data_IF_302809230697
#
_entry.id   IF_302809230697
#
_cell.length_a   1.000
_cell.length_b   1.000
_cell.length_c   1.000
_cell.angle_alpha   90.00
_cell.angle_beta   90.00
_cell.angle_gamma   90.00
#
_symmetry.space_group_name_H-M   'P 1'
#
loop_
_entity.id
_entity.type
_entity.pdbx_description
1 polymer ?
#
# COMPACT_ATOMS: atom_id res chain seq x y z
N UNK A 1 -13.04 11.57 -41.08
CA UNK A 1 -11.70 10.33 -40.49
C UNK A 1 -12.95 9.97 -39.17
N UNK A 2 -13.31 8.37 -38.82
CA UNK A 2 -13.85 8.29 -38.00
C UNK A 2 -12.80 8.02 -36.61
N UNK A 3 -13.15 9.01 -35.79
CA UNK A 3 -12.26 8.96 -34.17
C UNK A 3 -13.05 8.03 -33.56
N UNK A 4 -12.72 6.48 -33.49
CA UNK A 4 -12.58 5.51 -33.04
C UNK A 4 -12.00 5.53 -31.10
N UNK A 5 -13.54 5.90 -30.38
CA UNK A 5 -13.03 5.99 -28.86
C UNK A 5 -12.29 4.71 -28.20
N UNK A 6 -11.30 5.15 -27.90
CA UNK A 6 -10.51 4.20 -27.20
C UNK A 6 -11.15 3.50 -26.04
N UNK A 7 -11.48 2.29 -25.97
CA UNK A 7 -12.32 1.85 -24.98
C UNK A 7 -11.10 1.31 -23.93
N UNK A 8 -11.35 1.90 -22.53
CA UNK A 8 -10.61 1.23 -21.61
C UNK A 8 -11.62 0.24 -21.27
N UNK A 9 -11.11 -1.02 -20.85
CA UNK A 9 -12.20 -2.02 -19.67
C UNK A 9 -11.92 -1.33 -18.55
N UNK A 10 -12.90 -1.51 -17.11
CA UNK A 10 -12.67 -1.14 -16.36
C UNK A 10 -13.09 -2.75 -15.16
N UNK A 11 -12.44 -3.26 -14.42
CA UNK A 11 -12.16 -3.98 -13.60
C UNK A 11 -12.34 -3.70 -12.01
N UNK A 12 -13.13 -4.81 -11.13
CA UNK A 12 -13.43 -4.83 -9.85
C UNK A 12 -12.66 -6.07 -9.13
N UNK A 13 -12.48 -5.82 -7.93
CA UNK A 13 -11.69 -6.72 -7.07
C UNK A 13 -12.07 -8.23 -7.84
N UNK A 14 -13.30 -8.76 -7.65
CA UNK A 14 -13.28 -9.66 -8.20
C UNK A 14 -12.68 -10.40 -9.59
N UNK A 15 -12.50 -9.47 -10.69
CA UNK A 15 -11.70 -9.73 -11.68
C UNK A 15 -10.07 -10.03 -11.03
N UNK A 16 -9.94 -9.04 -10.28
CA UNK A 16 -8.44 -8.94 -10.22
C UNK A 16 -8.00 -10.25 -9.31
N UNK A 17 -9.06 -10.73 -8.64
CA UNK A 17 -8.33 -12.22 -8.20
C UNK A 17 -8.05 -13.09 -8.83
N UNK A 18 -8.85 -12.76 -10.09
CA UNK A 18 -8.16 -14.04 -11.22
C UNK A 18 -6.77 -13.97 -11.93
N UNK A 19 -6.53 -12.44 -11.87
CA UNK A 19 -5.28 -12.21 -12.70
C UNK A 19 -4.11 -13.06 -12.32
N UNK A 20 -2.94 -13.41 -13.38
CA UNK A 20 -1.75 -13.58 -13.19
C UNK A 20 -0.85 -12.93 -13.37
N UNK A 21 0.23 -12.85 -13.01
CA UNK A 21 1.23 -11.41 -12.79
C UNK A 21 0.95 -10.87 -11.68
N UNK A 22 2.28 -9.72 -12.34
CA UNK A 22 1.66 -8.79 -10.98
C UNK A 22 1.52 -7.56 -11.45
N UNK A 23 0.37 -6.97 -10.87
CA UNK A 23 -1.02 -6.27 -11.06
C UNK A 23 -0.83 -5.36 -10.22
N UNK A 24 -1.78 -3.87 -10.65
CA UNK A 24 -2.44 -3.05 -9.46
C UNK A 24 -3.86 -2.79 -9.93
N UNK A 25 -4.42 -2.85 -9.47
CA UNK A 25 -6.06 -2.11 -9.93
C UNK A 25 -6.24 -1.24 -9.17
N UNK A 26 -6.35 0.31 -10.09
CA UNK A 26 -6.48 1.58 -9.79
C UNK A 26 -7.63 2.09 -10.60
N UNK A 27 -8.73 2.52 -9.90
CA UNK A 27 -9.83 3.09 -10.14
C UNK A 27 -10.43 2.49 -11.38
N UNK A 28 -10.42 1.00 -11.34
CA UNK A 28 -11.05 0.09 -12.37
C UNK A 28 -10.24 -0.20 -13.23
N UNK A 29 -9.22 0.40 -13.25
CA UNK A 29 -8.21 -0.01 -14.42
C UNK A 29 -7.18 -1.42 -13.96
N UNK A 30 -6.55 -1.77 -14.96
CA UNK A 30 -5.34 -2.40 -14.68
C UNK A 30 -3.91 -1.96 -15.10
N UNK A 31 -3.08 -1.65 -13.87
CA UNK A 31 -1.81 -1.54 -14.07
C UNK A 31 -0.55 -2.74 -14.04
N UNK A 32 -0.24 -2.75 -15.07
CA UNK A 32 1.15 -4.05 -14.54
C UNK A 32 2.18 -3.27 -13.70
N UNK A 33 2.34 -3.75 -12.90
CA UNK A 33 3.53 -3.57 -11.88
C UNK A 33 5.00 -3.97 -12.95
N UNK A 34 5.88 -2.85 -12.43
CA UNK A 34 7.31 -2.95 -13.23
C UNK A 34 7.80 -4.37 -12.98
N UNK A 35 8.41 -4.97 -13.41
CA UNK A 35 8.95 -6.49 -13.18
C UNK A 35 9.99 -5.95 -11.81
N UNK A 36 10.44 -7.31 -11.10
CA UNK A 36 11.19 -7.03 -9.63
C UNK A 36 11.73 -6.19 -9.64
N UNK A 37 11.88 -5.37 -8.30
CA UNK A 37 12.60 -4.67 -8.28
C UNK A 37 14.17 -4.56 -8.27
N UNK A 38 14.53 -3.38 -8.85
CA UNK A 38 15.92 -3.42 -9.08
C UNK A 38 16.63 -3.42 -7.39
N UNK A 39 18.27 -3.93 -7.35
CA UNK A 39 19.16 -4.19 -6.18
C UNK A 39 18.78 -3.21 -5.31
N UNK A 40 18.94 -1.67 -5.92
CA UNK A 40 18.58 -0.93 -4.84
C UNK A 40 17.56 -0.46 -4.30
N UNK A 41 16.24 -0.65 -4.97
CA UNK A 41 15.09 -0.27 -4.34
C UNK A 41 14.95 -1.27 -3.16
N UNK A 42 14.94 -2.60 -3.57
CA UNK A 42 14.78 -3.79 -2.69
C UNK A 42 15.91 -3.25 -1.85
N UNK A 43 17.04 -3.42 -1.50
CA UNK A 43 17.82 -3.00 -0.01
C UNK A 43 17.50 -1.54 0.41
N UNK A 44 16.68 -0.58 -0.06
CA UNK A 44 16.19 0.33 0.58
C UNK A 44 14.60 -0.20 1.48
N UNK A 45 13.86 -0.86 0.72
CA UNK A 45 12.76 -1.63 1.21
C UNK A 45 13.30 -1.91 2.54
N UNK A 46 13.80 -2.99 1.96
CA UNK A 46 14.48 -4.59 3.20
C UNK A 46 14.68 -3.46 4.47
N UNK A 47 15.27 -2.30 4.56
CA UNK A 47 16.09 -1.43 5.13
C UNK A 47 15.16 -0.42 6.08
N UNK A 48 13.94 -0.34 5.37
CA UNK A 48 13.12 0.75 5.60
C UNK A 48 11.93 -0.37 6.66
N UNK A 49 11.88 -1.23 6.08
CA UNK A 49 10.92 -2.74 7.00
C UNK A 49 11.75 -3.05 8.01
N UNK A 50 13.23 -3.15 8.39
CA UNK A 50 14.12 -3.74 9.48
C UNK A 50 13.77 -2.30 10.30
N UNK A 51 13.93 -1.06 9.90
CA UNK A 51 13.97 0.03 11.08
C UNK A 51 12.61 0.13 11.72
N UNK A 52 11.72 0.05 10.70
CA UNK A 52 10.63 -0.43 11.58
C UNK A 52 9.72 -1.16 12.37
N UNK A 53 10.07 -2.42 12.01
CA UNK A 53 10.20 -3.13 12.85
C UNK A 53 10.91 -3.65 14.06
N UNK A 54 12.22 -3.00 14.57
CA UNK A 54 12.90 -2.82 15.45
C UNK A 54 12.17 -1.48 16.06
N UNK A 55 11.37 -0.33 15.88
CA UNK A 55 10.84 0.78 16.64
C UNK A 55 9.26 0.33 16.97
N UNK A 56 8.57 -0.73 16.30
CA UNK A 56 7.27 -1.39 17.09
C UNK A 56 7.65 -2.15 18.09
N UNK A 57 9.07 -3.24 17.77
CA UNK A 57 9.10 -4.11 18.88
C UNK A 57 9.91 -2.99 20.18
N UNK A 58 10.65 -1.86 20.24
CA UNK A 58 11.09 -0.99 21.15
C UNK A 58 10.06 -0.75 21.95
N UNK A 59 8.84 -0.31 20.73
CA UNK A 59 7.55 0.59 21.12
C UNK A 59 7.06 -0.08 22.41
N UNK A 60 7.03 -1.75 22.05
CA UNK A 60 5.71 -2.63 22.35
C UNK A 60 4.87 -1.93 21.60
N UNK A 61 4.74 -1.99 20.49
CA UNK A 61 3.05 -1.73 19.36
C UNK A 61 2.60 -3.26 19.28
N UNK A 62 1.27 -3.51 19.70
CA UNK A 62 0.46 -4.22 18.47
C UNK A 62 0.40 -4.04 17.10
N UNK A 63 1.81 -4.34 16.47
CA UNK A 63 1.62 -3.71 14.73
C UNK A 63 2.49 -4.71 14.21
N UNK A 64 2.72 -4.79 13.11
CA UNK A 64 3.20 -5.64 12.04
C UNK A 64 3.93 -5.01 10.65
N UNK A 65 5.28 -4.85 10.47
CA UNK A 65 5.33 -4.07 8.99
C UNK A 65 5.40 -5.50 8.22
N UNK A 66 4.85 -5.12 7.05
CA UNK A 66 4.59 -5.68 5.71
C UNK A 66 5.49 -5.20 4.12
N UNK A 67 6.47 -5.39 3.62
CA UNK A 67 6.84 -5.46 2.66
C UNK A 67 5.89 -5.84 1.25
N UNK A 68 5.33 -5.52 0.45
CA UNK A 68 4.98 -5.65 -0.71
C UNK A 68 3.38 -6.45 -0.88
N UNK A 69 2.35 -6.36 0.63
CA UNK A 69 1.52 -6.69 0.97
C UNK A 69 0.35 -5.81 -0.16
N UNK A 70 -0.80 -6.99 -0.45
CA UNK A 70 -1.79 -6.15 -0.94
C UNK A 70 -2.92 -5.88 -0.65
N UNK A 71 -3.17 -4.62 -0.68
CA UNK A 71 -4.07 -3.60 -0.12
C UNK A 71 -5.48 -2.90 -1.08
N UNK A 72 -6.35 -3.69 -0.34
CA UNK A 72 -7.86 -3.73 -1.03
C UNK A 72 -8.59 -2.46 -0.31
N UNK A 73 -8.18 -1.21 -1.42
CA UNK A 73 -8.74 0.25 -1.19
C UNK A 73 -10.31 0.41 -0.96
N UNK A 74 -11.24 -0.52 -1.97
CA UNK A 74 -11.75 -0.03 -2.42
C UNK A 74 -12.46 -1.80 -3.54
N UNK A 75 -13.63 -1.71 -4.28
CA UNK A 75 -13.97 -2.43 -4.76
C UNK A 75 -13.43 -2.45 -6.24
N UNK A 76 -13.00 -0.90 -6.67
CA UNK A 76 -12.30 -0.62 -8.09
C UNK A 76 -10.97 -0.57 -7.78
N UNK A 77 -10.58 -0.87 -6.61
CA UNK A 77 -8.68 -0.02 -6.46
C UNK A 77 -8.16 -1.33 -5.27
N UNK A 78 -6.84 -1.60 -6.05
CA UNK A 78 -6.06 -2.61 -4.97
C UNK A 78 -4.64 -2.17 -5.25
N UNK A 79 -3.92 -1.84 -4.62
CA UNK A 79 -2.81 -1.36 -4.19
C UNK A 79 -2.14 -2.03 -3.57
N UNK A 80 -0.43 -2.05 -3.69
CA UNK A 80 0.70 -3.03 -3.48
C UNK A 80 1.43 -1.89 -3.15
N UNK A 81 1.45 -1.47 -1.57
CA UNK A 81 2.94 -0.74 -1.36
C UNK A 81 4.14 -1.26 -0.90
N UNK A 82 5.07 -0.67 -1.25
CA UNK A 82 6.55 -0.64 -0.55
C UNK A 82 6.65 -1.55 0.65
N UNK A 83 6.17 -1.17 1.20
CA UNK A 83 5.92 -0.85 2.53
C UNK A 83 4.75 -0.38 3.25
N UNK A 84 4.56 -1.38 4.78
CA UNK A 84 3.12 -0.82 4.72
C UNK A 84 2.94 -1.15 6.16
N UNK A 85 2.34 -1.02 7.55
CA UNK A 85 2.29 -0.47 8.80
C UNK A 85 1.01 -1.13 9.19
N UNK A 86 0.68 -2.32 10.04
CA UNK A 86 -0.48 -2.83 10.49
C UNK A 86 -0.86 -2.93 11.57
N UNK A 87 -1.64 -2.04 13.00
CA UNK A 87 -1.70 -2.34 13.73
C UNK A 87 -3.12 -3.28 14.77
N UNK A 88 -3.03 -4.09 15.04
CA UNK A 88 -4.33 -5.04 15.52
C UNK A 88 -4.35 -6.02 15.16
N UNK A 89 -5.50 -6.39 14.70
CA UNK A 89 -5.65 -7.49 13.88
C UNK A 89 -4.85 -7.58 12.62
N UNK A 90 -3.84 -8.75 12.63
CA UNK A 90 -3.14 -9.06 10.96
C UNK A 90 -4.09 -9.65 9.65
N UNK A 91 -3.72 -9.54 8.49
CA UNK A 91 -4.70 -9.84 7.92
C UNK A 91 -3.58 -11.10 7.34
N UNK A 92 -4.47 -12.54 6.92
CA UNK A 92 -4.10 -13.26 6.55
C UNK A 92 -3.74 -13.17 4.97
N UNK A 93 -4.09 -12.63 4.14
CA UNK A 93 -4.02 -12.53 3.00
C UNK A 93 -3.57 -11.18 2.40
N UNK A 94 -4.41 -10.45 2.14
CA UNK A 94 -4.23 -9.56 2.05
C UNK A 94 -4.93 -8.00 2.81
N UNK A 95 -5.09 -6.83 3.25
CA UNK A 95 -5.26 -5.88 4.14
C UNK A 95 -6.51 -5.46 3.25
N UNK A 96 -7.96 -5.82 4.08
CA UNK A 96 -8.71 -5.07 4.17
C UNK A 96 -9.43 -4.19 5.22
N UNK A 97 -10.32 -3.14 4.76
CA UNK A 97 -10.70 -2.14 5.42
C UNK A 97 -9.47 -1.83 6.55
N UNK A 98 -9.01 -0.61 5.96
CA UNK A 98 -8.02 -0.32 7.22
C UNK A 98 -8.59 0.58 8.73
N UNK A 99 -9.65 0.46 8.72
CA UNK A 99 -10.24 1.77 9.43
C UNK A 99 -10.07 1.57 11.12
N UNK A 100 -8.83 0.75 11.93
CA UNK A 100 -8.40 1.12 13.09
C UNK A 100 -7.05 0.95 12.87
N UNK A 101 -6.24 0.66 11.72
CA UNK A 101 -4.70 0.11 12.23
C UNK A 101 -3.72 0.86 11.63
N UNK A 102 -3.57 1.78 10.32
CA UNK A 102 -3.13 2.59 9.67
C UNK A 102 -2.75 4.48 10.57
N UNK A 103 -4.13 4.41 10.92
CA UNK A 103 -3.41 6.05 11.67
C UNK A 103 -3.13 6.17 12.81
N UNK A 104 -2.97 4.67 13.64
CA UNK A 104 -2.20 4.43 14.84
C UNK A 104 -0.76 4.86 15.19
N UNK A 105 0.18 4.14 14.11
CA UNK A 105 1.13 4.69 13.71
C UNK A 105 1.77 6.24 13.69
N UNK A 106 0.84 6.92 12.78
CA UNK A 106 0.85 8.43 12.55
C UNK A 106 1.50 9.28 13.85
N UNK A 107 0.18 9.23 14.83
CA UNK A 107 0.27 10.11 15.87
C UNK A 107 1.06 9.84 16.99
N UNK A 108 2.47 8.41 16.71
CA UNK A 108 3.47 7.76 17.62
C UNK A 108 4.59 8.80 16.95
N UNK A 109 5.03 8.75 15.73
CA UNK A 109 6.08 9.03 15.10
C UNK A 109 6.54 10.25 15.61
N UNK A 110 8.12 10.25 16.09
CA UNK A 110 8.41 11.36 16.66
C UNK A 110 8.38 12.85 15.63
N UNK A 111 7.74 13.79 16.17
CA UNK A 111 7.36 14.76 15.13
C UNK A 111 8.90 15.38 14.04
N UNK A 112 10.14 14.98 14.38
CA UNK A 112 10.85 15.13 12.78
C UNK A 112 10.26 14.26 11.83
N UNK A 113 9.69 13.11 11.83
CA UNK A 113 9.19 12.32 10.83
C UNK A 113 7.93 13.06 10.30
N UNK A 114 7.40 13.77 10.66
CA UNK A 114 5.94 14.17 10.60
C UNK A 114 5.55 15.42 9.50
N UNK A 115 6.40 15.74 8.80
CA UNK A 115 6.31 17.16 7.71
C UNK A 115 6.13 16.44 6.14
N UNK A 116 4.71 16.63 6.81
CA UNK A 116 4.04 15.83 5.10
C UNK A 116 2.80 17.06 5.27
N UNK A 117 2.69 18.12 4.54
CA UNK A 117 1.32 18.99 3.92
C UNK A 117 0.88 18.35 3.78
N UNK A 118 -0.76 18.44 4.58
CA UNK A 118 -1.71 18.39 4.26
C UNK A 118 -2.67 18.71 2.94
N UNK A 119 -1.97 18.44 1.97
CA UNK A 119 -2.77 19.20 0.94
C UNK A 119 -4.12 18.01 0.60
N UNK A 120 -5.46 18.52 0.48
CA UNK A 120 -6.76 17.53 1.02
C UNK A 120 -6.90 16.27 -0.38
N UNK A 121 -6.82 15.24 0.80
CA UNK A 121 -7.39 14.02 0.65
C UNK A 121 -8.07 13.43 1.88
N UNK A 122 -8.93 13.75 2.03
CA UNK A 122 -10.01 13.00 3.23
C UNK A 122 -9.30 11.46 3.63
N UNK A 123 -8.91 11.36 4.24
CA UNK A 123 -8.91 9.89 5.36
C UNK A 123 -8.58 8.57 4.25
N UNK A 124 -6.95 8.69 4.23
CA UNK A 124 -6.13 7.57 4.38
C UNK A 124 -4.66 8.15 3.96
N UNK A 125 -3.75 8.10 4.98
CA UNK A 125 -2.51 8.02 4.40
C UNK A 125 -1.87 6.82 4.46
N UNK A 126 -1.31 6.66 2.85
CA UNK A 126 -0.40 5.33 2.78
C UNK A 126 0.78 6.33 2.25
N UNK A 127 1.65 5.93 2.93
CA UNK A 127 3.15 6.32 2.74
C UNK A 127 3.85 5.07 1.36
N UNK A 128 3.53 6.04 -0.02
CA UNK A 128 4.62 5.47 -0.50
C UNK A 128 5.82 6.01 -0.77
N UNK A 129 6.81 5.54 -0.17
CA UNK A 129 8.29 5.74 -0.28
C UNK A 129 8.48 4.82 -2.24
N UNK A 130 8.88 6.11 -3.02
CA UNK A 130 9.55 5.67 -4.49
C UNK A 130 11.07 5.71 -3.93
#
# INVERSE_FOLDING_TARGET
MSSAEKYIPRYTVDDYQHWEGDWQLVEGIAISMNPSPFGPHERAVSRISLCIGNAIEEADFECESYAGLDWIVSDETVVRPDVMVVCGEQPERHLENPQSSLWKCFLHLPESWTSVRSGGFTKTKVFWFI
#
